data_IF_378218493766
#
_entry.id   IF_378218493766
#
_cell.length_a   1.000
_cell.length_b   1.000
_cell.length_c   1.000
_cell.angle_alpha   90.00
_cell.angle_beta   90.00
_cell.angle_gamma   90.00
#
_symmetry.space_group_name_H-M   'P 1'
#
loop_
_entity.id
_entity.type
_entity.pdbx_description
1 polymer ?
#
# COMPACT_ATOMS: atom_id res chain seq x y z
N UNK A 1 -43.46 -27.03 -9.40
CA UNK A 1 -42.47 -26.63 -9.50
C UNK A 1 -42.02 -24.92 -8.74
N UNK A 2 -41.17 -24.78 -8.11
CA UNK A 2 -41.22 -22.93 -8.07
C UNK A 2 -39.53 -22.59 -8.16
N UNK A 3 -39.59 -22.11 -9.37
CA UNK A 3 -38.42 -21.57 -10.17
C UNK A 3 -38.56 -20.45 -9.70
N UNK A 4 -37.26 -20.04 -8.79
CA UNK A 4 -37.49 -17.98 -8.17
C UNK A 4 -35.98 -18.16 -9.10
N UNK A 5 -36.30 -17.27 -10.56
CA UNK A 5 -35.08 -17.06 -11.45
C UNK A 5 -34.48 -15.99 -11.12
N UNK A 6 -35.18 -14.77 -10.03
CA UNK A 6 -34.20 -13.74 -9.90
C UNK A 6 -33.80 -14.54 -7.89
N UNK A 7 -33.51 -15.45 -7.55
CA UNK A 7 -32.88 -15.77 -6.26
C UNK A 7 -31.82 -16.67 -6.92
N UNK A 8 -31.80 -17.49 -7.69
CA UNK A 8 -30.45 -17.92 -8.49
C UNK A 8 -29.58 -16.74 -8.82
N UNK A 9 -29.89 -15.69 -9.93
CA UNK A 9 -29.42 -14.76 -10.11
C UNK A 9 -28.48 -13.65 -9.38
N UNK A 10 -29.68 -13.41 -8.48
CA UNK A 10 -29.18 -12.98 -7.29
C UNK A 10 -28.00 -13.27 -6.30
N UNK A 11 -27.76 -14.61 -6.53
CA UNK A 11 -27.33 -15.88 -5.33
C UNK A 11 -25.75 -15.86 -6.42
N UNK A 12 -25.63 -15.44 -8.20
CA UNK A 12 -24.39 -15.46 -8.48
C UNK A 12 -23.56 -14.15 -8.36
N UNK A 13 -24.73 -13.16 -8.07
CA UNK A 13 -23.80 -11.50 -8.50
C UNK A 13 -23.49 -11.74 -6.68
N UNK A 14 -23.84 -12.12 -5.94
CA UNK A 14 -23.21 -12.10 -4.25
C UNK A 14 -21.95 -12.65 -4.33
N UNK A 15 -21.86 -14.22 -5.37
CA UNK A 15 -20.60 -14.35 -5.39
C UNK A 15 -19.63 -13.56 -5.93
N UNK A 16 -19.94 -12.76 -6.63
CA UNK A 16 -19.32 -12.16 -7.29
C UNK A 16 -18.63 -11.10 -6.65
N UNK A 17 -19.61 -10.24 -6.37
CA UNK A 17 -19.36 -9.47 -4.83
C UNK A 17 -18.22 -9.75 -4.19
N UNK A 18 -18.22 -11.18 -3.47
CA UNK A 18 -17.79 -11.75 -2.36
C UNK A 18 -16.08 -11.70 -2.88
N UNK A 19 -16.15 -12.57 -3.76
CA UNK A 19 -14.99 -12.75 -4.65
C UNK A 19 -14.33 -11.40 -5.07
N UNK A 20 -14.64 -10.31 -5.37
CA UNK A 20 -14.16 -9.04 -5.61
C UNK A 20 -13.88 -8.20 -4.18
N UNK A 21 -14.74 -8.53 -3.55
CA UNK A 21 -14.12 -7.77 -1.75
C UNK A 21 -13.34 -8.39 -1.40
N UNK A 22 -12.76 -9.95 -1.49
CA UNK A 22 -11.83 -10.54 -1.24
C UNK A 22 -10.38 -10.45 -1.79
N UNK A 23 -10.71 -9.83 -3.25
CA UNK A 23 -9.80 -9.27 -4.26
C UNK A 23 -9.16 -8.08 -3.46
N UNK A 24 -10.10 -7.43 -3.41
CA UNK A 24 -9.90 -5.90 -2.65
C UNK A 24 -9.35 -6.09 -1.87
N UNK A 25 -9.34 -6.63 -0.64
CA UNK A 25 -9.11 -6.63 0.75
C UNK A 25 -7.42 -7.50 0.50
N UNK A 26 -7.45 -8.47 -0.15
CA UNK A 26 -5.95 -9.39 -0.83
C UNK A 26 -5.38 -8.04 -0.91
N UNK A 27 -5.55 -7.84 -2.18
CA UNK A 27 -4.69 -6.47 -2.97
C UNK A 27 -4.70 -5.54 -1.68
N UNK A 28 -5.19 -4.53 -1.05
CA UNK A 28 -5.04 -3.71 0.15
C UNK A 28 -3.55 -4.14 0.87
N UNK A 29 -4.36 -5.83 1.39
CA UNK A 29 -3.02 -6.27 2.52
C UNK A 29 -1.92 -6.70 1.96
N UNK A 30 -1.36 -6.97 0.45
CA UNK A 30 -0.37 -7.18 0.12
C UNK A 30 0.51 -6.29 -0.42
N UNK A 31 -0.46 -4.90 -0.60
CA UNK A 31 0.06 -3.61 -0.83
C UNK A 31 0.95 -2.84 0.72
N UNK A 32 -0.33 -3.03 1.71
CA UNK A 32 -0.02 -2.68 2.98
C UNK A 32 1.44 -3.38 3.27
N UNK A 33 1.56 -4.50 3.06
CA UNK A 33 2.83 -5.40 3.66
C UNK A 33 3.62 -5.16 2.66
N UNK A 34 3.51 -5.02 1.81
CA UNK A 34 5.13 -4.50 0.65
C UNK A 34 5.57 -3.19 1.29
N UNK A 35 4.42 -2.47 1.70
CA UNK A 35 5.07 -0.99 2.48
C UNK A 35 5.72 -1.13 3.52
N UNK A 36 5.17 -1.82 4.65
CA UNK A 36 5.77 -2.20 5.89
C UNK A 36 7.01 -3.18 5.63
N UNK A 37 7.52 -3.99 5.30
CA UNK A 37 8.61 -4.67 4.86
C UNK A 37 9.20 -4.06 4.08
N UNK A 38 9.46 -3.26 3.08
CA UNK A 38 10.62 -3.08 2.07
C UNK A 38 10.33 -0.90 1.98
N UNK A 39 11.35 -0.20 2.56
CA UNK A 39 11.56 0.70 2.25
C UNK A 39 11.88 1.34 0.89
N UNK A 40 11.98 0.39 0.47
CA UNK A 40 12.41 1.00 -1.27
C UNK A 40 11.28 1.00 -2.08
N UNK A 41 10.14 -0.20 -1.44
CA UNK A 41 8.93 0.13 -2.09
C UNK A 41 7.85 1.16 -1.81
N UNK A 42 8.27 1.61 -0.56
CA UNK A 42 7.78 3.02 -0.48
C UNK A 42 8.53 4.43 -0.48
N UNK A 43 9.69 4.29 -1.01
CA UNK A 43 10.31 5.67 -1.48
C UNK A 43 9.85 5.26 -3.18
N UNK A 44 9.27 3.98 -3.85
CA UNK A 44 8.77 4.27 -5.02
C UNK A 44 7.16 4.59 -5.06
N UNK A 45 6.23 4.00 -3.75
CA UNK A 45 5.31 4.71 -3.83
C UNK A 45 4.96 6.30 -3.14
N UNK A 46 6.05 7.11 -3.35
CA UNK A 46 6.30 8.22 -3.00
C UNK A 46 6.35 9.01 -4.22
N UNK A 47 6.99 8.09 -5.03
CA UNK A 47 7.06 8.82 -6.44
C UNK A 47 5.94 8.54 -7.35
N UNK A 48 5.78 7.91 -6.89
CA UNK A 48 4.66 7.01 -7.87
C UNK A 48 2.78 7.56 -7.50
N UNK A 49 2.82 7.65 -5.89
CA UNK A 49 1.44 7.64 -5.58
C UNK A 49 2.02 8.25 -4.46
N UNK A 50 1.49 9.64 -3.86
CA UNK A 50 2.17 10.13 -2.48
C UNK A 50 1.30 10.41 -2.03
N UNK A 51 -0.39 10.25 -1.94
CA UNK A 51 -1.28 9.91 -1.26
C UNK A 51 -1.26 8.85 -0.70
N UNK A 52 -1.29 7.52 -1.08
CA UNK A 52 -1.02 6.13 -0.79
C UNK A 52 -0.41 6.40 0.82
N UNK A 53 1.29 6.72 0.66
CA UNK A 53 2.04 6.78 1.18
C UNK A 53 1.97 7.36 2.28
N UNK A 54 0.70 9.12 2.42
CA UNK A 54 0.49 9.68 3.43
C UNK A 54 -0.43 8.98 4.09
N UNK A 55 -1.54 8.24 3.49
CA UNK A 55 -2.38 7.48 4.60
C UNK A 55 -2.24 6.38 5.07
N UNK A 56 -1.06 5.75 4.45
CA UNK A 56 -0.02 4.59 4.91
C UNK A 56 0.52 5.36 6.64
N UNK A 57 1.55 6.38 6.16
CA UNK A 57 1.98 7.36 7.68
C UNK A 57 0.86 7.80 9.04
N UNK A 58 -0.28 7.74 8.62
CA UNK A 58 -1.37 8.27 9.47
C UNK A 58 -1.93 6.97 10.16
N UNK A 59 -2.00 6.01 8.91
CA UNK A 59 -2.76 4.84 9.66
C UNK A 59 -1.73 4.01 10.71
N UNK A 60 -0.23 4.31 10.12
CA UNK A 60 0.37 3.61 11.77
C UNK A 60 0.69 4.66 12.73
N UNK A 61 0.50 6.32 12.60
CA UNK A 61 0.52 7.24 13.74
C UNK A 61 -1.02 6.89 14.63
N UNK A 62 -1.96 6.49 14.19
CA UNK A 62 -2.99 5.94 14.44
C UNK A 62 -2.97 4.73 15.56
N UNK A 63 -2.30 3.79 14.75
CA UNK A 63 -2.02 2.38 15.58
C UNK A 63 -0.53 2.86 16.82
N UNK A 64 -0.08 3.57 16.62
CA UNK A 64 0.94 3.98 18.14
C UNK A 64 2.09 3.97 17.10
N UNK A 65 2.77 3.55 16.12
CA UNK A 65 3.85 3.13 15.15
C UNK A 65 4.64 4.50 15.23
N UNK A 66 5.28 5.32 15.55
CA UNK A 66 5.64 6.80 15.47
C UNK A 66 7.22 6.62 14.71
N UNK A 67 7.66 7.21 13.86
CA UNK A 67 8.60 7.83 13.42
C UNK A 67 9.19 6.94 12.23
N UNK A 68 8.27 5.77 11.29
CA UNK A 68 8.41 5.85 10.25
C UNK A 68 8.85 6.50 9.37
N UNK A 69 7.82 7.31 9.27
CA UNK A 69 8.21 8.59 8.53
C UNK A 69 9.44 9.62 8.20
N UNK A 70 10.13 9.55 9.78
CA UNK A 70 11.33 10.39 9.64
C UNK A 70 12.77 9.57 9.39
N UNK A 71 12.50 8.19 9.28
CA UNK A 71 13.43 7.22 9.36
C UNK A 71 13.18 7.26 7.69
N UNK A 72 12.21 7.15 7.02
CA UNK A 72 12.24 7.43 4.92
C UNK A 72 13.05 8.53 4.89
N UNK A 73 12.80 9.42 5.80
CA UNK A 73 13.28 10.80 5.06
C UNK A 73 14.33 10.46 5.09
N UNK A 74 15.33 10.57 6.54
CA UNK A 74 16.95 10.66 6.67
C UNK A 74 17.32 9.51 5.49
N UNK A 75 16.73 8.47 5.42
CA UNK A 75 17.51 7.61 4.90
C UNK A 75 17.33 7.99 3.51
N UNK A 76 16.44 8.44 2.58
CA UNK A 76 16.45 8.59 1.29
C UNK A 76 17.09 9.87 0.98
N UNK A 77 17.67 11.24 1.97
CA UNK A 77 18.16 12.21 2.40
C UNK A 77 19.41 12.00 2.25
N UNK A 78 19.91 11.04 3.21
CA UNK A 78 21.21 10.24 2.88
C UNK A 78 21.90 9.59 1.71
N UNK A 79 20.83 8.70 1.24
CA UNK A 79 20.69 8.01 -0.43
C UNK A 79 20.87 9.12 -1.03
N UNK A 80 20.18 10.54 -0.79
CA UNK A 80 20.86 11.59 -1.94
C UNK A 80 22.32 11.89 -1.73
N UNK A 81 22.64 12.16 -0.45
CA UNK A 81 23.82 12.62 -0.24
C UNK A 81 24.62 11.87 -0.83
N UNK A 82 24.65 10.37 -0.27
CA UNK A 82 25.65 9.51 -1.04
C UNK A 82 26.01 9.80 -2.34
N UNK A 83 24.77 9.67 -3.20
CA UNK A 83 24.86 9.83 -4.44
C UNK A 83 25.93 11.46 -5.26
N UNK A 84 25.32 12.31 -4.88
CA UNK A 84 26.25 13.62 -4.77
C UNK A 84 27.08 13.70 -4.51
N UNK A 85 27.79 12.76 -3.26
CA UNK A 85 29.05 12.81 -2.54
C UNK A 85 29.97 11.89 -3.56
N UNK A 86 29.55 10.75 -4.44
CA UNK A 86 30.01 9.88 -5.60
C UNK A 86 30.59 10.17 -6.77
N UNK A 87 29.42 11.23 -7.28
CA UNK A 87 29.80 12.19 -7.92
C UNK A 87 30.97 13.13 -8.13
N UNK A 88 30.98 13.40 -6.51
CA UNK A 88 31.96 14.61 -6.91
C UNK A 88 33.37 14.10 -6.20
N UNK A 89 33.81 12.50 -6.88
CA UNK A 89 34.75 12.16 -6.48
C UNK A 89 35.44 12.06 -7.86
N UNK A 90 36.82 12.31 -8.16
CA UNK A 90 37.53 12.34 -9.43
C UNK A 90 37.74 11.18 -10.19
#
# INVERSE_FOLDING_TARGET
MSSKPFASLAKKWMKGIIVIELLGVFGAYALFHAMNTSQDFRSTMKKRFPSILEVYYKSNELAGEYGVRQRDQLDWDLESKTYCQLEALP
#
